data_IF_649863529320
#
_entry.id   IF_649863529320
#
_cell.length_a   1.000
_cell.length_b   1.000
_cell.length_c   1.000
_cell.angle_alpha   90.00
_cell.angle_beta   90.00
_cell.angle_gamma   90.00
#
_symmetry.space_group_name_H-M   'P 1'
#
loop_
_entity.id
_entity.type
_entity.pdbx_description
1 polymer ?
#
# COMPACT_ATOMS: atom_id res chain seq x y z
N UNK A 1 15.53 1.52 20.96
CA UNK A 1 16.28 0.65 20.14
C UNK A 1 16.54 0.06 21.54
N UNK A 2 17.37 1.03 22.51
CA UNK A 2 18.00 1.07 23.87
C UNK A 2 17.08 0.17 24.76
N UNK A 3 16.07 0.31 24.55
CA UNK A 3 15.16 -0.47 25.37
C UNK A 3 14.54 -1.87 24.90
N UNK A 4 14.80 -2.30 23.70
CA UNK A 4 14.77 -3.46 22.97
C UNK A 4 16.17 -4.05 23.24
N UNK A 5 17.31 -3.45 23.03
CA UNK A 5 18.76 -4.27 23.78
C UNK A 5 19.10 -4.46 25.36
N UNK A 6 17.71 -4.64 26.13
CA UNK A 6 17.72 -4.60 27.48
C UNK A 6 16.99 -6.24 27.96
N UNK A 7 15.51 -6.73 26.74
CA UNK A 7 15.75 -7.72 26.66
C UNK A 7 16.32 -8.97 26.55
N UNK A 8 16.13 -10.18 26.48
CA UNK A 8 16.83 -11.23 26.08
C UNK A 8 16.50 -12.09 24.73
N UNK A 9 17.23 -12.46 23.62
CA UNK A 9 17.15 -12.94 22.39
C UNK A 9 15.67 -13.42 22.03
N UNK A 10 15.62 -14.40 23.05
CA UNK A 10 13.92 -15.51 23.20
C UNK A 10 12.96 -14.86 23.47
N UNK A 11 13.03 -13.80 23.74
CA UNK A 11 12.13 -12.89 24.44
C UNK A 11 11.75 -11.93 22.87
N UNK A 12 12.84 -11.35 22.96
CA UNK A 12 12.39 -10.26 21.30
C UNK A 12 11.89 -11.37 20.04
N UNK A 13 12.56 -12.75 20.24
CA UNK A 13 12.17 -13.58 18.96
C UNK A 13 10.43 -13.27 19.20
N UNK A 14 9.93 -13.76 20.49
CA UNK A 14 8.67 -13.72 20.69
C UNK A 14 7.84 -12.61 20.24
N UNK A 15 8.64 -11.63 21.00
CA UNK A 15 7.91 -10.39 20.97
C UNK A 15 7.47 -10.12 19.44
N UNK A 16 8.62 -10.04 18.53
CA UNK A 16 8.14 -10.25 17.31
C UNK A 16 7.03 -11.04 16.73
N UNK A 17 7.38 -12.33 16.85
CA UNK A 17 6.01 -13.23 16.24
C UNK A 17 4.91 -12.78 16.93
N UNK A 18 4.69 -12.14 17.67
CA UNK A 18 3.53 -11.31 18.31
C UNK A 18 2.72 -10.35 17.32
N UNK A 19 4.06 -9.72 17.08
CA UNK A 19 3.96 -8.33 16.01
C UNK A 19 3.52 -8.43 14.78
N UNK A 20 3.99 -9.47 14.03
CA UNK A 20 3.87 -9.77 13.16
C UNK A 20 2.23 -10.65 12.84
N UNK A 21 1.71 -11.20 13.86
CA UNK A 21 0.58 -11.78 14.00
C UNK A 21 -1.11 -10.51 14.42
N UNK A 22 -0.03 -9.39 14.78
CA UNK A 22 -0.90 -8.43 15.27
C UNK A 22 -0.96 -7.57 13.05
N UNK A 23 0.16 -7.35 12.50
CA UNK A 23 0.17 -7.22 11.30
C UNK A 23 -0.81 -8.11 10.20
N UNK A 24 -1.03 -9.10 10.77
CA UNK A 24 -1.94 -9.92 9.89
C UNK A 24 -3.07 -10.21 10.22
N UNK A 25 -3.61 -9.21 10.72
CA UNK A 25 -5.06 -9.30 11.84
C UNK A 25 -5.19 -10.36 12.70
N UNK A 26 -4.44 -11.54 12.90
CA UNK A 26 -4.55 -12.26 14.14
C UNK A 26 -4.38 -11.56 15.19
N UNK A 27 -4.40 -10.44 15.68
CA UNK A 27 -4.26 -9.91 17.19
C UNK A 27 -3.51 -9.81 17.88
N UNK A 28 -3.04 -8.97 19.13
CA UNK A 28 -1.55 -8.87 19.96
C UNK A 28 -2.53 -9.73 21.41
N UNK A 29 -1.77 -10.39 21.73
CA UNK A 29 -2.18 -10.95 23.58
C UNK A 29 -1.59 -10.37 24.48
N UNK A 30 -1.96 -9.43 24.82
CA UNK A 30 -1.37 -8.25 25.57
C UNK A 30 -0.59 -8.72 26.72
N UNK A 31 -1.59 -9.89 27.23
CA UNK A 31 -0.97 -10.42 28.72
C UNK A 31 0.42 -11.75 27.96
N UNK A 32 0.65 -11.96 27.25
CA UNK A 32 1.52 -12.27 26.94
C UNK A 32 2.80 -11.17 26.69
N UNK A 33 2.25 -10.39 25.66
CA UNK A 33 3.58 -9.56 26.18
C UNK A 33 3.81 -8.52 27.21
N UNK A 34 3.19 -8.17 28.05
CA UNK A 34 3.00 -7.96 29.52
C UNK A 34 4.17 -8.71 30.03
N UNK A 35 4.05 -10.48 30.13
CA UNK A 35 4.54 -11.81 30.87
C UNK A 35 6.52 -11.25 30.12
N UNK A 36 5.82 -11.45 29.16
CA UNK A 36 7.38 -11.47 28.28
C UNK A 36 8.27 -10.39 28.68
N UNK A 37 7.30 -9.19 28.81
CA UNK A 37 8.42 -7.87 28.87
C UNK A 37 8.75 -7.41 30.59
N UNK A 38 8.33 -7.78 30.94
CA UNK A 38 7.85 -8.22 32.65
C UNK A 38 9.20 -7.74 33.37
N UNK A 39 10.36 -8.84 32.81
CA UNK A 39 11.30 -9.51 32.97
C UNK A 39 12.88 -8.18 32.95
N UNK A 40 12.04 -7.48 31.62
CA UNK A 40 13.21 -6.32 31.14
C UNK A 40 12.15 -4.77 31.65
N UNK A 41 11.63 -4.78 33.01
CA UNK A 41 11.02 -3.82 33.75
C UNK A 41 10.24 -2.77 32.59
N UNK A 42 9.81 -2.88 31.90
CA UNK A 42 8.94 -2.24 30.91
C UNK A 42 7.73 -1.80 31.25
N UNK A 43 7.33 -0.32 31.51
CA UNK A 43 6.10 0.27 31.30
C UNK A 43 5.39 -0.37 30.31
N UNK A 44 3.92 0.17 30.28
CA UNK A 44 2.88 0.38 29.59
C UNK A 44 2.94 0.85 27.90
N UNK A 45 3.67 1.97 28.13
CA UNK A 45 4.66 3.18 27.41
C UNK A 45 5.44 2.71 26.64
N UNK A 46 6.52 1.36 27.38
CA UNK A 46 8.01 0.89 26.45
C UNK A 46 6.91 -0.08 25.74
N UNK A 47 5.75 -1.03 26.05
CA UNK A 47 5.62 -2.21 25.25
C UNK A 47 4.84 -1.79 24.20
N UNK A 48 4.52 -0.12 24.23
CA UNK A 48 3.67 0.67 23.08
C UNK A 48 4.34 0.72 21.99
N UNK A 49 5.74 1.22 22.61
CA UNK A 49 7.04 1.75 21.80
C UNK A 49 7.34 0.77 21.31
N UNK A 50 7.76 -0.35 21.79
CA UNK A 50 8.58 -1.74 21.39
C UNK A 50 7.36 -2.50 19.76
N UNK A 51 6.71 -2.24 20.44
CA UNK A 51 5.20 -2.87 19.48
C UNK A 51 5.13 -2.15 18.16
N UNK A 52 5.14 -0.58 18.23
CA UNK A 52 4.82 0.12 17.31
C UNK A 52 6.44 0.60 16.20
N UNK A 53 7.49 0.05 17.63
CA UNK A 53 9.07 -0.04 16.59
C UNK A 53 9.34 -0.98 15.69
N UNK A 54 8.92 -2.11 16.19
CA UNK A 54 9.00 -3.45 15.46
C UNK A 54 7.84 -3.17 14.48
N UNK A 55 6.40 -3.33 14.84
CA UNK A 55 5.74 -3.28 13.59
C UNK A 55 6.08 -2.24 12.35
N UNK A 56 6.24 -1.48 12.52
CA UNK A 56 6.53 -0.32 11.70
C UNK A 56 8.33 -0.36 11.17
N UNK A 57 9.10 -1.36 11.62
CA UNK A 57 10.83 -1.83 10.86
C UNK A 57 10.15 -3.07 9.89
N UNK A 58 9.33 -4.53 10.74
CA UNK A 58 8.80 -5.30 9.68
C UNK A 58 7.76 -4.74 8.36
N UNK A 59 6.96 -3.89 8.29
CA UNK A 59 6.10 -3.49 8.01
C UNK A 59 7.02 -2.68 6.67
N UNK A 60 8.05 -2.02 7.00
CA UNK A 60 8.93 -1.26 6.01
C UNK A 60 9.43 -1.78 5.70
N UNK A 61 10.27 -3.03 5.90
CA UNK A 61 10.90 -4.04 5.19
C UNK A 61 9.92 -5.15 4.43
N UNK A 62 9.15 -5.38 4.83
CA UNK A 62 8.18 -6.01 3.68
C UNK A 62 7.83 -5.42 2.20
N UNK A 63 7.26 -3.82 2.75
CA UNK A 63 7.36 -2.64 1.70
C UNK A 63 8.55 -2.54 0.43
N UNK A 64 9.41 -2.82 1.14
CA UNK A 64 10.78 -2.55 0.30
C UNK A 64 11.43 -3.47 -0.14
N UNK A 65 10.35 -5.28 0.15
CA UNK A 65 11.24 -5.92 0.01
C UNK A 65 12.52 -6.50 -0.01
N UNK A 66 13.29 -5.98 1.62
CA UNK A 66 14.22 -6.37 1.86
C UNK A 66 14.55 -7.49 2.52
N UNK A 67 15.67 -8.17 1.98
CA UNK A 67 16.09 -9.26 2.40
C UNK A 67 16.55 -9.47 4.13
N UNK A 68 16.46 -11.00 4.65
CA UNK A 68 16.93 -10.85 5.86
C UNK A 68 18.20 -10.84 5.75
N UNK A 69 19.09 -10.30 5.51
CA UNK A 69 20.60 -10.17 5.34
C UNK A 69 20.77 -8.98 5.85
N UNK A 70 20.24 -8.09 4.43
CA UNK A 70 20.14 -6.43 4.75
C UNK A 70 19.65 -6.03 5.64
N UNK A 71 18.19 -6.55 6.20
CA UNK A 71 17.45 -6.09 7.41
C UNK A 71 18.17 -6.60 8.57
N UNK A 72 18.90 -7.44 8.79
CA UNK A 72 20.01 -8.14 9.31
C UNK A 72 20.60 -7.13 9.89
N UNK A 73 21.63 -6.51 8.94
CA UNK A 73 22.41 -5.42 8.43
C UNK A 73 22.20 -4.09 9.25
N UNK A 74 21.60 -3.94 8.60
CA UNK A 74 20.34 -2.33 9.05
C UNK A 74 19.85 -2.50 10.72
N UNK A 75 19.81 -3.75 11.42
CA UNK A 75 19.39 -3.72 12.64
C UNK A 75 20.19 -3.39 13.84
N UNK A 76 21.51 -3.97 13.28
CA UNK A 76 22.89 -4.17 13.80
C UNK A 76 23.33 -2.82 14.13
N UNK A 77 23.19 -1.84 12.81
CA UNK A 77 23.73 -0.30 12.58
C UNK A 77 22.87 0.31 13.52
N UNK A 78 21.91 0.12 13.75
CA UNK A 78 21.20 0.82 14.90
C UNK A 78 21.18 0.34 16.30
N UNK A 79 21.75 -0.19 16.41
CA UNK A 79 22.34 -0.79 17.64
C UNK A 79 22.12 -2.06 18.65
N UNK A 80 20.95 -2.76 17.83
CA UNK A 80 20.73 -4.49 18.14
C UNK A 80 21.90 -5.39 18.26
N UNK A 81 21.95 -5.98 19.16
CA UNK A 81 22.84 -7.22 19.18
C UNK A 81 22.36 -8.15 17.90
N UNK A 82 23.38 -8.85 17.74
CA UNK A 82 23.40 -9.94 16.69
C UNK A 82 22.57 -10.94 16.69
N UNK A 83 22.61 -11.68 17.97
CA UNK A 83 21.64 -12.43 18.71
C UNK A 83 20.04 -12.30 18.55
N UNK A 84 19.59 -11.05 18.55
CA UNK A 84 18.70 -10.36 18.86
C UNK A 84 18.16 -10.43 17.50
N UNK A 85 18.99 -9.99 16.32
CA UNK A 85 19.00 -9.56 14.81
C UNK A 85 18.32 -11.08 14.09
N UNK A 86 19.04 -12.08 14.23
CA UNK A 86 19.22 -13.05 14.15
C UNK A 86 17.66 -13.90 14.62
N UNK A 87 17.38 -13.81 15.58
CA UNK A 87 15.46 -14.03 15.88
C UNK A 87 14.32 -13.34 14.77
N UNK A 88 15.18 -11.75 15.07
CA UNK A 88 13.48 -11.36 14.40
C UNK A 88 13.97 -12.03 12.53
N UNK A 89 15.32 -11.82 12.03
CA UNK A 89 14.75 -11.77 10.93
C UNK A 89 14.60 -13.06 10.06
N UNK A 90 14.84 -14.13 10.88
CA UNK A 90 14.09 -15.25 10.61
C UNK A 90 12.43 -15.38 11.11
N UNK A 91 11.83 -15.00 11.98
CA UNK A 91 10.77 -14.86 11.67
C UNK A 91 10.01 -14.23 11.17
N UNK A 92 10.75 -12.93 10.76
CA UNK A 92 9.97 -12.09 9.22
C UNK A 92 10.29 -12.73 8.19
N UNK A 93 11.52 -13.34 7.85
CA UNK A 93 11.72 -14.49 6.60
C UNK A 93 10.27 -15.25 6.48
N UNK A 94 10.12 -16.38 7.72
CA UNK A 94 9.08 -17.36 7.26
C UNK A 94 7.68 -16.79 7.14
N UNK A 95 7.47 -15.41 7.44
CA UNK A 95 6.45 -14.66 7.17
C UNK A 95 6.32 -13.66 6.51
N UNK A 96 7.17 -13.19 5.46
CA UNK A 96 7.31 -12.54 4.61
C UNK A 96 6.31 -12.33 3.69
N UNK A 97 6.09 -13.18 2.69
CA UNK A 97 5.10 -13.03 1.81
C UNK A 97 3.47 -12.84 2.44
N UNK A 98 3.44 -13.31 3.20
CA UNK A 98 2.14 -13.15 3.98
C UNK A 98 1.50 -11.61 4.52
N UNK A 99 2.81 -11.15 5.41
CA UNK A 99 3.07 -9.44 5.37
C UNK A 99 3.15 -8.75 4.01
N UNK A 100 3.54 -9.46 2.83
CA UNK A 100 3.68 -8.39 1.52
C UNK A 100 1.97 -8.87 1.25
N UNK A 101 1.10 -10.08 1.37
CA UNK A 101 0.24 -9.77 0.69
C UNK A 101 -0.89 -8.70 1.34
N UNK A 102 -0.88 -9.23 2.53
CA UNK A 102 -1.26 -8.18 3.76
C UNK A 102 -1.66 -7.00 3.40
N UNK A 103 0.04 -6.32 3.06
CA UNK A 103 0.57 -4.81 2.50
C UNK A 103 -0.43 -4.34 1.51
N UNK A 104 -0.31 -5.42 0.22
CA UNK A 104 -0.90 -5.19 -0.89
C UNK A 104 -2.21 -4.98 -0.65
N UNK A 105 -2.89 -5.68 -0.14
CA UNK A 105 -4.24 -5.77 0.12
C UNK A 105 -4.50 -4.42 0.85
N UNK A 106 -4.12 -3.99 1.73
CA UNK A 106 -4.31 -2.46 2.76
C UNK A 106 -3.62 -0.97 1.64
N UNK A 107 -3.19 -1.65 1.12
CA UNK A 107 -2.26 -0.81 -0.09
C UNK A 107 -3.63 0.03 -0.92
N UNK A 108 -3.65 1.13 -0.91
CA UNK A 108 -4.78 1.83 -2.27
C UNK A 108 -4.23 1.39 -3.46
N UNK A 109 -4.46 0.74 -3.94
CA UNK A 109 -4.22 0.45 -5.62
C UNK A 109 -5.33 1.53 -6.39
N UNK A 110 -5.15 1.83 -6.66
CA UNK A 110 -5.27 2.95 -8.10
C UNK A 110 -5.46 2.65 -9.56
N UNK A 111 -6.49 2.49 -10.17
CA UNK A 111 -7.15 1.60 -11.56
C UNK A 111 -6.41 2.43 -12.21
N UNK A 112 -5.64 1.52 -13.44
CA UNK A 112 -4.89 2.12 -14.73
C UNK A 112 -5.26 2.09 -15.76
N UNK A 113 -5.71 3.35 -16.27
CA UNK A 113 -5.84 3.60 -17.69
C UNK A 113 -5.06 2.95 -18.53
N UNK A 114 -5.73 1.71 -19.50
CA UNK A 114 -5.26 0.51 -20.24
C UNK A 114 -5.28 1.03 -21.58
N UNK A 115 -6.56 1.46 -22.07
CA UNK A 115 -6.72 1.98 -23.26
C UNK A 115 -7.68 3.20 -23.28
N UNK A 116 -7.81 3.90 -24.35
CA UNK A 116 -8.58 5.24 -24.52
C UNK A 116 -9.00 4.69 -26.15
N UNK A 117 -10.10 4.58 -27.00
CA UNK A 117 -10.53 4.80 -27.89
C UNK A 117 -11.44 5.63 -28.05
N UNK A 118 -11.73 6.64 -29.54
CA UNK A 118 -13.18 7.60 -29.41
C UNK A 118 -13.20 7.49 -30.58
N UNK A 119 -14.70 7.62 -30.96
CA UNK A 119 -15.13 7.77 -32.30
C UNK A 119 -16.14 9.05 -32.85
N UNK A 120 -16.21 9.71 -33.47
CA UNK A 120 -17.41 11.36 -33.57
C UNK A 120 -18.09 10.34 -34.46
N UNK A 121 -19.29 10.71 -33.81
CA UNK A 121 -21.00 10.65 -34.16
C UNK A 121 -21.27 11.68 -34.64
N UNK A 122 -22.24 11.31 -36.05
CA UNK A 122 -22.74 13.00 -36.42
C UNK A 122 -24.62 12.63 -36.08
N UNK A 123 -25.42 13.21 -35.75
CA UNK A 123 -26.96 12.72 -35.40
C UNK A 123 -27.29 13.96 -36.58
N UNK A 124 -27.54 13.23 -37.76
CA UNK A 124 -28.91 14.18 -38.56
C UNK A 124 -29.96 14.67 -38.23
N UNK A 125 -31.05 13.52 -37.52
CA UNK A 125 -32.33 13.88 -36.89
C UNK A 125 -32.73 12.97 -35.58
N UNK A 126 -33.67 13.03 -34.73
CA UNK A 126 -34.00 12.91 -33.59
C UNK A 126 -35.77 12.83 -33.73
N UNK A 127 -35.82 11.55 -32.95
CA UNK A 127 -37.36 11.12 -33.01
C UNK A 127 -38.28 12.26 -32.75
N UNK A 128 -37.76 13.61 -31.88
CA UNK A 128 -38.24 15.11 -31.13
C UNK A 128 -38.20 16.27 -31.97
N UNK A 129 -36.69 16.15 -33.61
CA UNK A 129 -36.16 17.07 -33.99
C UNK A 129 -36.12 16.54 -35.24
N UNK A 130 -36.43 17.20 -36.30
CA UNK A 130 -36.12 16.56 -37.96
C UNK A 130 -34.52 17.23 -38.45
N UNK A 131 -33.99 18.19 -37.69
CA UNK A 131 -32.65 18.67 -38.25
C UNK A 131 -31.97 18.85 -36.96
N UNK A 132 -31.27 17.61 -36.42
CA UNK A 132 -30.18 17.76 -35.34
C UNK A 132 -28.54 18.42 -35.47
N UNK A 133 -28.05 17.46 -36.57
CA UNK A 133 -26.89 18.42 -37.11
C UNK A 133 -25.55 18.54 -36.08
N UNK A 134 -25.70 17.80 -35.11
CA UNK A 134 -24.81 18.05 -33.73
C UNK A 134 -23.63 16.87 -33.86
N UNK A 135 -22.65 17.14 -33.72
CA UNK A 135 -21.62 15.95 -33.83
C UNK A 135 -21.48 15.69 -32.33
N UNK A 136 -21.08 14.30 -31.79
CA UNK A 136 -21.49 13.66 -30.58
C UNK A 136 -19.82 13.05 -30.71
N UNK A 137 -18.91 13.19 -29.96
CA UNK A 137 -17.51 12.29 -29.54
C UNK A 137 -17.91 11.44 -28.39
N UNK A 138 -17.68 9.82 -29.25
CA UNK A 138 -17.82 8.92 -27.80
C UNK A 138 -16.37 8.32 -27.33
N UNK A 139 -16.35 8.33 -26.17
CA UNK A 139 -14.85 7.93 -25.80
C UNK A 139 -14.98 6.71 -24.86
N UNK A 140 -14.41 5.72 -25.44
CA UNK A 140 -14.41 4.21 -24.37
C UNK A 140 -13.38 4.37 -23.44
N UNK A 141 -13.09 4.09 -22.81
CA UNK A 141 -12.04 4.38 -21.70
C UNK A 141 -12.14 3.16 -21.18
N UNK A 142 -10.80 2.04 -21.33
CA UNK A 142 -10.52 0.87 -20.75
C UNK A 142 -10.09 0.82 -19.30
N UNK A 143 -9.86 0.61 -17.81
CA UNK A 143 -9.58 0.82 -16.94
C UNK A 143 -9.37 -0.46 -16.58
N UNK A 144 -8.03 -0.94 -15.93
CA UNK A 144 -8.25 -1.82 -14.86
C UNK A 144 -8.33 -1.69 -13.22
N UNK A 145 -9.57 -2.43 -12.88
CA UNK A 145 -10.15 -2.40 -11.73
C UNK A 145 -9.05 -2.71 -10.43
N UNK A 146 -8.76 -1.79 -9.65
CA UNK A 146 -7.54 -2.49 -8.71
C UNK A 146 -7.93 -3.56 -7.61
N UNK A 147 -8.72 -4.27 -7.59
CA UNK A 147 -9.40 -5.08 -6.30
C UNK A 147 -9.61 -6.58 -7.20
N UNK A 148 -10.19 -6.41 -8.52
CA UNK A 148 -10.49 -7.88 -9.37
C UNK A 148 -9.53 -8.32 -10.47
N UNK A 149 -8.75 -7.01 -10.75
CA UNK A 149 -7.30 -7.39 -11.85
C UNK A 149 -8.25 -7.40 -13.32
N UNK A 150 -9.57 -7.19 -13.01
CA UNK A 150 -10.45 -7.36 -14.62
C UNK A 150 -10.41 -5.41 -15.40
N UNK A 151 -10.77 -5.83 -16.52
CA UNK A 151 -10.58 -4.62 -17.44
C UNK A 151 -12.39 -3.83 -17.77
N UNK A 152 -12.55 -2.85 -16.79
CA UNK A 152 -13.85 -2.30 -17.02
C UNK A 152 -13.74 -1.56 -17.96
N UNK A 153 -14.60 -1.34 -18.78
CA UNK A 153 -15.01 -0.35 -20.07
C UNK A 153 -15.97 0.58 -19.48
N UNK A 154 -15.51 2.07 -19.83
CA UNK A 154 -16.45 3.02 -19.12
C UNK A 154 -16.75 3.70 -20.86
N UNK A 155 -18.14 3.90 -21.54
CA UNK A 155 -17.87 4.58 -22.87
C UNK A 155 -19.27 5.81 -22.38
N UNK A 156 -18.42 6.80 -22.85
CA UNK A 156 -19.15 8.32 -22.07
C UNK A 156 -19.48 8.69 -23.80
N UNK A 157 -20.66 9.65 -23.94
CA UNK A 157 -20.65 10.31 -24.74
C UNK A 157 -20.54 11.88 -24.56
N UNK A 158 -20.14 13.06 -24.97
CA UNK A 158 -19.62 14.09 -24.81
C UNK A 158 -19.58 15.01 -26.26
N UNK A 159 -20.31 15.93 -25.91
CA UNK A 159 -20.38 17.41 -27.06
C UNK A 159 -19.06 17.68 -26.76
N UNK A 160 -19.27 18.43 -28.81
CA UNK A 160 -17.71 18.91 -29.05
C UNK A 160 -17.27 19.94 -28.13
N UNK A 161 -18.09 20.46 -27.46
CA UNK A 161 -17.90 21.78 -26.30
C UNK A 161 -17.01 21.38 -24.98
N UNK A 162 -17.67 20.53 -24.10
CA UNK A 162 -17.37 19.64 -23.51
C UNK A 162 -16.32 18.98 -23.17
N UNK A 163 -16.15 18.28 -24.64
CA UNK A 163 -14.67 17.55 -24.98
C UNK A 163 -13.79 18.60 -25.08
N UNK A 164 -13.67 19.51 -25.91
CA UNK A 164 -13.06 20.92 -25.54
C UNK A 164 -12.07 21.55 -23.93
N UNK A 165 -13.45 21.36 -23.24
CA UNK A 165 -12.94 21.99 -21.84
C UNK A 165 -12.36 20.88 -20.89
N UNK A 166 -12.53 19.57 -21.66
CA UNK A 166 -12.11 18.13 -21.05
C UNK A 166 -10.26 17.93 -21.25
N UNK A 167 -10.55 18.62 -22.72
CA UNK A 167 -8.79 18.36 -23.03
C UNK A 167 -7.80 19.78 -22.26
N UNK A 168 -8.64 20.87 -22.29
CA UNK A 168 -7.84 22.00 -21.78
C UNK A 168 -7.24 21.83 -19.79
N UNK A 169 -8.35 21.13 -19.41
CA UNK A 169 -8.05 20.33 -17.81
C UNK A 169 -7.00 19.29 -17.97
N UNK A 170 -7.66 18.66 -18.45
CA UNK A 170 -6.13 17.64 -18.95
C UNK A 170 -4.66 17.81 -19.03
N UNK A 171 -4.67 18.70 -20.09
CA UNK A 171 -3.57 19.47 -20.25
C UNK A 171 -2.92 20.60 -18.95
N UNK A 172 -3.57 21.04 -18.63
CA UNK A 172 -3.30 21.42 -16.83
C UNK A 172 -3.11 20.63 -16.01
N UNK A 173 -3.14 19.83 -15.77
CA UNK A 173 -3.39 19.02 -15.12
C UNK A 173 -1.87 17.72 -15.49
N UNK A 174 -1.19 17.72 -16.70
CA UNK A 174 -0.45 17.00 -17.04
C UNK A 174 1.16 18.57 -17.03
N UNK A 175 0.28 19.68 -17.16
CA UNK A 175 1.57 20.77 -16.59
C UNK A 175 2.00 20.95 -15.13
N UNK A 176 0.92 20.55 -14.34
CA UNK A 176 1.23 20.19 -13.36
C UNK A 176 2.04 18.77 -12.96
N UNK A 177 1.36 17.85 -13.31
CA UNK A 177 2.75 16.79 -12.78
C UNK A 177 4.05 16.77 -13.40
N UNK A 178 4.03 17.16 -14.39
CA UNK A 178 5.30 17.75 -14.61
C UNK A 178 6.56 18.94 -14.15
N UNK A 179 5.76 19.64 -13.26
CA UNK A 179 6.28 20.63 -12.91
C UNK A 179 6.61 19.67 -11.09
N UNK A 180 6.26 18.93 -10.76
CA UNK A 180 6.49 18.00 -9.53
C UNK A 180 7.51 16.96 -9.40
N UNK A 181 8.22 16.95 -10.78
CA UNK A 181 9.47 16.30 -11.24
C UNK A 181 10.90 17.15 -11.34
#
# INVERSE_FOLDING_TARGET
MSTLARMSSVKMKLLCVQVIKDLLDEGIDYDKVSKLTSDAKFESGDIKASIAVLSFILSSAAKHDVDSDSLSSELQQLGLPKEHTTGLCKSYEDKHSALQEKLREISLRLGRLEAVNWRVDYTLSSSELKQVNEPTVQLKLQAQDPETDSTQTTVVSITADKFRVLLTELKQAQTMMNALQ
#
